data_IF_953933360030
#
_entry.id   IF_953933360030
#
_cell.length_a   1.000
_cell.length_b   1.000
_cell.length_c   1.000
_cell.angle_alpha   90.00
_cell.angle_beta   90.00
_cell.angle_gamma   90.00
#
_symmetry.space_group_name_H-M   'P 1'
#
loop_
_entity.id
_entity.type
_entity.pdbx_description
1 polymer ?
#
# COMPACT_ATOMS: atom_id res chain seq x y z
N UNK A 1 -17.16 -21.45 -3.80
CA UNK A 1 -15.86 -21.31 -4.09
C UNK A 1 -15.23 -21.59 -2.98
N UNK A 2 -14.03 -22.65 -2.94
CA UNK A 2 -13.39 -22.85 -1.72
C UNK A 2 -12.53 -21.46 -1.02
N UNK A 3 -13.01 -21.56 0.25
CA UNK A 3 -12.18 -20.06 0.49
C UNK A 3 -10.51 -20.56 0.90
N UNK A 4 -9.80 -20.03 -0.14
CA UNK A 4 -7.98 -20.17 0.03
C UNK A 4 -7.56 -19.71 1.00
N UNK A 5 -7.88 -18.78 2.02
CA UNK A 5 -7.33 -18.33 3.26
C UNK A 5 -7.32 -19.17 4.35
N UNK A 6 -8.65 -20.32 4.79
CA UNK A 6 -8.52 -21.13 5.55
C UNK A 6 -7.64 -22.10 6.05
N UNK A 7 -6.57 -22.31 4.56
CA UNK A 7 -5.56 -23.51 4.37
C UNK A 7 -4.37 -23.36 5.10
N UNK A 8 -4.17 -22.13 6.01
CA UNK A 8 -2.84 -22.43 6.96
C UNK A 8 -3.07 -21.91 8.39
N UNK A 9 -3.50 -22.96 8.82
CA UNK A 9 -2.74 -23.11 10.33
C UNK A 9 -2.41 -22.16 11.02
N UNK A 10 -2.42 -21.32 12.36
CA UNK A 10 -1.16 -20.19 12.72
C UNK A 10 -1.18 -19.04 11.96
N UNK A 11 -1.91 -18.62 10.56
CA UNK A 11 -1.74 -17.49 9.76
C UNK A 11 -3.19 -16.60 9.54
N UNK A 12 -2.94 -15.70 10.33
CA UNK A 12 -4.08 -14.34 10.44
C UNK A 12 -4.26 -13.71 8.80
N UNK A 13 -5.26 -14.04 8.49
CA UNK A 13 -5.57 -13.65 7.01
C UNK A 13 -6.75 -12.53 7.03
N UNK A 14 -6.70 -11.11 6.47
CA UNK A 14 -7.62 -10.10 6.06
C UNK A 14 -7.55 -10.27 4.80
N UNK A 15 -9.04 -10.19 4.18
CA UNK A 15 -8.50 -10.23 2.60
C UNK A 15 -10.04 -9.88 2.01
N UNK A 16 -10.02 -9.08 1.23
CA UNK A 16 -11.06 -8.84 -0.01
C UNK A 16 -10.77 -8.07 -1.12
N UNK A 17 -11.65 -8.62 -2.24
CA UNK A 17 -11.51 -8.05 -3.66
C UNK A 17 -13.24 -7.93 -4.19
N UNK A 18 -13.16 -6.89 -4.62
CA UNK A 18 -14.38 -6.31 -5.46
C UNK A 18 -14.21 -5.88 -6.55
N UNK A 19 -15.29 -6.01 -7.46
CA UNK A 19 -15.46 -5.51 -8.45
C UNK A 19 -16.25 -4.21 -8.30
N UNK A 20 -15.30 -3.03 -8.79
CA UNK A 20 -15.83 -1.52 -8.44
C UNK A 20 -16.89 -1.00 -9.39
N UNK A 21 -17.17 -1.84 -10.40
CA UNK A 21 -18.22 -0.80 -10.80
C UNK A 21 -19.68 -1.48 -10.94
N UNK A 22 -19.60 -3.21 -10.40
CA UNK A 22 -20.93 -3.47 -9.75
C UNK A 22 -20.92 -3.90 -8.32
N UNK A 23 -19.88 -4.30 -7.75
CA UNK A 23 -19.94 -3.87 -6.34
C UNK A 23 -20.03 -5.71 -5.89
N UNK A 24 -19.77 -6.40 -7.01
CA UNK A 24 -19.23 -7.83 -6.36
C UNK A 24 -18.53 -8.37 -5.80
N UNK A 25 -18.79 -8.91 -4.92
CA UNK A 25 -17.22 -9.73 -4.18
C UNK A 25 -16.86 -10.86 -4.84
N UNK A 26 -15.81 -10.93 -5.29
CA UNK A 26 -15.26 -11.56 -5.85
C UNK A 26 -14.18 -12.51 -5.33
N UNK A 27 -13.86 -12.23 -3.81
CA UNK A 27 -13.84 -13.36 -2.29
C UNK A 27 -13.90 -11.93 -1.23
N UNK A 28 -13.81 -12.50 -0.03
CA UNK A 28 -13.65 -11.79 1.09
C UNK A 28 -13.14 -13.09 2.04
N UNK A 29 -12.30 -13.30 3.25
CA UNK A 29 -12.04 -13.88 4.20
C UNK A 29 -11.94 -12.61 5.23
N UNK A 30 -12.19 -12.59 6.30
CA UNK A 30 -12.36 -11.69 8.02
C UNK A 30 -11.96 -10.45 7.26
N UNK A 31 -12.67 -9.56 6.28
CA UNK A 31 -12.32 -8.47 5.80
C UNK A 31 -12.02 -7.21 7.09
N UNK A 32 -12.68 -7.56 7.93
CA UNK A 32 -12.55 -6.36 9.08
C UNK A 32 -11.81 -6.90 10.12
N UNK A 33 -11.19 -7.56 10.29
CA UNK A 33 -9.90 -7.94 10.98
C UNK A 33 -8.81 -6.69 10.47
N UNK A 34 -8.49 -6.96 11.72
CA UNK A 34 -7.39 -5.54 12.58
C UNK A 34 -5.76 -6.52 12.16
N UNK A 35 -5.29 -6.30 10.78
CA UNK A 35 -4.09 -6.58 11.18
C UNK A 35 -2.47 -5.72 10.93
N UNK A 36 -1.74 -5.42 11.29
CA UNK A 36 -0.21 -5.19 10.99
C UNK A 36 -0.36 -5.39 9.62
N UNK A 37 -0.08 -4.04 8.74
CA UNK A 37 -0.14 -4.09 7.35
C UNK A 37 1.58 -3.35 7.04
N UNK A 38 2.27 -3.34 7.83
CA UNK A 38 3.51 -3.25 7.66
C UNK A 38 3.80 -1.26 6.56
N UNK A 39 4.15 -1.78 5.43
CA UNK A 39 4.53 -0.49 4.31
C UNK A 39 3.07 -0.24 3.88
N UNK A 40 2.04 -1.01 3.59
CA UNK A 40 0.46 -0.33 3.05
C UNK A 40 0.26 1.27 3.56
N UNK A 41 0.50 0.76 5.15
CA UNK A 41 0.15 2.54 5.68
C UNK A 41 0.32 3.98 4.93
N UNK A 42 1.54 3.85 4.09
CA UNK A 42 2.37 4.55 3.65
C UNK A 42 1.63 5.52 2.58
N UNK A 43 0.12 4.76 2.35
CA UNK A 43 -0.86 5.49 1.25
C UNK A 43 -1.54 6.52 2.40
N UNK A 44 -1.56 6.75 3.33
CA UNK A 44 -1.94 7.46 4.10
C UNK A 44 -1.09 8.96 3.75
N UNK A 45 -0.16 8.68 4.40
CA UNK A 45 0.82 9.92 4.33
C UNK A 45 1.02 10.42 3.23
N UNK A 46 0.50 9.33 2.28
CA UNK A 46 0.90 9.97 0.60
C UNK A 46 -0.72 10.53 0.26
N UNK A 47 -1.57 10.35 0.91
CA UNK A 47 -3.12 11.00 0.72
C UNK A 47 -3.15 12.25 1.52
N UNK A 48 -2.16 12.41 2.68
CA UNK A 48 -1.98 13.62 3.59
C UNK A 48 -1.35 14.64 2.48
N UNK A 49 -0.19 14.03 2.30
CA UNK A 49 0.56 14.92 1.14
C UNK A 49 -0.38 15.25 -0.20
N UNK A 50 -1.26 14.84 -0.65
CA UNK A 50 -2.13 15.17 -1.61
C UNK A 50 -3.32 15.98 -1.23
N UNK A 51 -3.51 15.97 0.26
CA UNK A 51 -4.76 16.61 0.19
C UNK A 51 -4.40 17.91 1.18
N UNK A 52 -3.31 18.24 1.00
CA UNK A 52 -2.87 19.45 1.51
C UNK A 52 -2.07 20.09 0.41
N UNK A 53 -1.60 19.07 -0.96
CA UNK A 53 -1.77 19.93 -2.24
C UNK A 53 -3.02 20.43 -2.73
N UNK A 54 -3.68 19.69 -2.70
CA UNK A 54 -5.06 20.32 -2.85
C UNK A 54 -5.70 21.96 -2.31
N UNK A 55 -5.19 22.09 -0.82
CA UNK A 55 -5.45 22.79 -0.05
C UNK A 55 -4.47 23.93 -0.06
N UNK A 56 -3.44 24.10 -1.12
CA UNK A 56 -2.41 24.97 -1.27
C UNK A 56 -1.46 25.08 0.00
N UNK A 57 -1.10 24.02 0.99
CA UNK A 57 -0.43 24.34 2.18
C UNK A 57 0.71 23.65 1.73
N UNK A 58 0.84 22.40 0.52
CA UNK A 58 1.87 21.92 0.46
C UNK A 58 2.04 22.08 -1.22
N UNK A 59 3.34 22.35 -2.00
CA UNK A 59 3.79 22.23 -3.35
C UNK A 59 4.95 20.95 -3.33
N UNK A 60 4.24 20.09 -4.78
CA UNK A 60 4.70 19.30 -5.14
C UNK A 60 6.40 19.30 -5.44
N UNK A 61 6.46 20.85 -5.91
CA UNK A 61 8.15 21.11 -6.17
C UNK A 61 8.33 21.76 -4.75
N UNK A 62 8.26 21.65 -3.95
CA UNK A 62 8.92 21.95 -2.55
C UNK A 62 10.02 21.14 -2.40
N UNK A 63 11.19 21.53 -2.09
CA UNK A 63 12.03 20.28 -1.90
C UNK A 63 12.37 20.41 0.08
N UNK A 64 12.39 18.47 0.00
CA UNK A 64 12.68 18.81 1.23
C UNK A 64 14.20 17.66 1.61
N UNK A 65 14.88 18.17 2.43
CA UNK A 65 16.16 18.27 2.58
C UNK A 65 16.14 16.82 3.69
N UNK A 66 16.91 15.96 3.65
CA UNK A 66 16.75 14.89 4.83
C UNK A 66 17.77 14.77 5.53
N UNK A 67 17.75 14.94 6.89
CA UNK A 67 18.51 15.06 8.34
C UNK A 67 19.00 13.37 9.00
N UNK A 68 19.92 13.47 9.80
CA UNK A 68 20.19 12.30 9.91
C UNK A 68 19.29 12.19 11.11
N UNK A 69 18.36 12.47 11.62
CA UNK A 69 16.85 12.17 12.39
C UNK A 69 16.35 11.08 11.75
N UNK A 70 15.53 11.56 10.07
CA UNK A 70 15.38 10.44 9.51
C UNK A 70 15.49 9.24 8.70
N UNK A 71 17.08 9.35 9.29
CA UNK A 71 17.75 8.45 8.84
C UNK A 71 17.45 6.97 9.38
N UNK A 72 17.35 6.05 8.12
CA UNK A 72 16.83 4.35 8.75
C UNK A 72 17.26 4.00 7.15
N UNK A 73 17.47 2.88 7.25
CA UNK A 73 18.14 1.54 6.13
C UNK A 73 16.81 0.56 5.93
N UNK A 74 17.40 -0.25 5.18
CA UNK A 74 16.60 -1.78 4.78
C UNK A 74 15.41 -1.46 3.66
N UNK A 75 14.45 -0.59 3.39
CA UNK A 75 13.71 -0.39 2.35
C UNK A 75 13.76 0.73 1.64
N UNK A 76 13.68 0.78 0.29
CA UNK A 76 13.97 2.09 -0.51
C UNK A 76 15.77 2.22 -0.88
N UNK A 77 15.46 3.56 -1.81
CA UNK A 77 17.09 4.28 -2.28
C UNK A 77 17.50 4.60 -1.75
N UNK A 78 16.84 6.08 -0.91
CA UNK A 78 17.54 7.36 -0.46
C UNK A 78 18.34 7.01 0.04
N UNK A 79 18.90 6.44 1.16
CA UNK A 79 19.53 6.07 2.27
C UNK A 79 21.16 5.35 1.27
N UNK A 80 21.30 5.22 -0.01
CA UNK A 80 22.15 4.92 -0.68
C UNK A 80 22.78 5.70 -1.74
N UNK A 81 21.82 6.86 -1.82
CA UNK A 81 21.78 7.94 -2.72
C UNK A 81 22.36 9.10 -1.87
N UNK A 82 23.62 9.74 -2.77
CA UNK A 82 24.05 11.07 -2.17
C UNK A 82 23.35 11.69 -2.23
N UNK A 83 22.29 12.15 -3.05
CA UNK A 83 21.30 13.51 -2.88
C UNK A 83 20.66 13.82 -1.63
N UNK A 84 21.14 15.00 -1.35
CA UNK A 84 20.82 15.70 0.17
C UNK A 84 19.16 15.92 -0.22
N UNK A 85 18.25 16.12 -0.92
CA UNK A 85 17.04 16.70 -1.01
C UNK A 85 16.59 16.18 -2.46
N UNK A 86 15.11 16.04 -2.47
CA UNK A 86 14.28 15.64 -3.20
C UNK A 86 12.82 16.44 -3.65
N UNK A 87 12.26 16.43 -4.63
CA UNK A 87 11.06 16.90 -4.36
C UNK A 87 9.67 16.42 -3.69
N UNK A 88 8.47 17.38 -3.01
CA UNK A 88 7.76 16.58 -2.77
C UNK A 88 7.16 15.17 -3.67
N UNK A 89 7.45 15.67 -4.88
CA UNK A 89 7.02 14.49 -5.78
C UNK A 89 7.63 13.32 -5.96
N UNK A 90 9.53 13.79 -6.12
CA UNK A 90 10.11 12.85 -5.78
C UNK A 90 9.95 11.87 -4.86
N UNK A 91 9.98 12.39 -3.82
CA UNK A 91 9.58 12.06 -2.46
C UNK A 91 8.01 10.50 -2.53
N UNK A 92 7.02 11.63 -2.70
CA UNK A 92 5.85 10.24 -3.03
C UNK A 92 6.55 9.43 -3.98
N UNK A 93 7.00 9.90 -5.02
CA UNK A 93 7.86 8.13 -5.86
C UNK A 93 8.10 7.16 -5.33
N UNK A 94 9.53 8.16 -4.35
CA UNK A 94 10.54 7.25 -3.83
C UNK A 94 9.26 6.18 -2.60
N UNK A 95 8.43 6.73 -2.09
CA UNK A 95 7.61 5.83 -1.11
C UNK A 95 6.47 5.25 -2.10
N UNK A 96 5.97 5.46 -3.00
CA UNK A 96 5.09 4.64 -4.27
C UNK A 96 5.71 3.26 -4.34
N UNK A 97 6.94 3.69 -5.19
CA UNK A 97 7.36 2.85 -6.19
C UNK A 97 8.48 1.78 -5.43
N UNK A 98 9.24 2.70 -4.52
CA UNK A 98 10.17 1.82 -3.50
C UNK A 98 9.84 1.44 -2.26
N UNK A 99 8.57 1.96 -1.53
CA UNK A 99 8.91 1.74 -0.36
C UNK A 99 9.71 2.46 0.83
N UNK A 100 10.17 3.53 0.42
CA UNK A 100 11.34 4.07 0.86
C UNK A 100 11.10 4.52 2.15
N UNK A 101 11.96 3.96 2.63
CA UNK A 101 11.78 4.33 4.74
C UNK A 101 12.26 5.65 5.04
N UNK A 102 13.55 6.26 4.68
CA UNK A 102 14.04 7.38 4.80
C UNK A 102 13.19 8.43 3.86
N UNK A 103 12.32 8.10 2.96
CA UNK A 103 11.59 9.16 2.19
C UNK A 103 10.35 9.45 3.36
N UNK A 104 9.72 8.24 3.13
CA UNK A 104 8.74 8.12 4.61
C UNK A 104 8.95 9.12 5.86
N UNK A 105 10.04 9.12 6.00
CA UNK A 105 10.57 9.83 7.84
C UNK A 105 10.60 11.20 7.29
N UNK A 106 11.27 11.28 6.25
CA UNK A 106 11.54 13.01 5.97
C UNK A 106 9.98 13.76 5.44
N UNK A 107 9.04 12.98 5.10
CA UNK A 107 7.70 13.54 4.73
C UNK A 107 6.48 13.75 6.12
N UNK A 108 7.02 12.56 6.61
CA UNK A 108 6.27 12.59 8.20
C UNK A 108 6.62 14.16 9.27
N UNK A 109 8.08 13.99 8.76
CA UNK A 109 8.76 15.52 9.49
C UNK A 109 8.15 16.84 8.46
N UNK A 110 7.47 16.72 7.81
CA UNK A 110 6.80 17.70 6.92
C UNK A 110 5.64 18.06 7.23
N UNK A 111 4.64 16.86 7.44
CA UNK A 111 3.18 16.91 7.34
C UNK A 111 3.06 16.76 8.73
N UNK A 112 3.59 15.69 9.78
CA UNK A 112 2.80 15.12 10.83
C UNK A 112 2.26 14.26 10.97
N UNK A 113 2.62 13.14 12.05
CA UNK A 113 1.50 11.74 12.11
C UNK A 113 0.12 12.50 12.61
N UNK A 114 -0.42 13.41 13.04
CA UNK A 114 -1.49 14.28 13.42
C UNK A 114 -2.09 14.40 12.58
N UNK A 115 -1.41 14.99 11.27
CA UNK A 115 -2.62 15.06 10.11
C UNK A 115 -2.53 14.08 9.51
N UNK A 116 -1.88 13.52 9.25
CA UNK A 116 -2.03 12.12 8.66
C UNK A 116 -3.04 11.44 9.12
N UNK A 117 -3.25 11.37 10.43
CA UNK A 117 -4.14 10.77 11.36
C UNK A 117 -5.83 11.50 11.08
N UNK A 118 -5.76 12.83 10.76
CA UNK A 118 -7.02 13.55 11.16
C UNK A 118 -7.64 13.37 9.33
N UNK A 119 -6.92 13.27 8.10
CA UNK A 119 -6.69 12.84 7.02
C UNK A 119 -7.86 11.49 6.72
N UNK A 120 -6.89 10.40 7.64
CA UNK A 120 -7.38 8.81 7.56
C UNK A 120 -8.92 9.01 8.35
N UNK A 121 -9.40 9.84 9.20
CA UNK A 121 -10.37 10.01 9.96
C UNK A 121 -11.70 10.40 8.86
N UNK A 122 -11.02 11.48 8.32
CA UNK A 122 -12.17 12.37 7.06
C UNK A 122 -12.37 11.20 6.41
N UNK A 123 -11.83 10.37 5.84
CA UNK A 123 -12.49 8.95 5.18
C UNK A 123 -13.19 8.22 5.43
N UNK A 124 -13.23 8.42 7.48
CA UNK A 124 -14.34 7.36 7.86
C UNK A 124 -13.27 6.05 8.85
N UNK A 125 -12.45 5.98 8.09
CA UNK A 125 -11.80 4.65 8.20
C UNK A 125 -11.37 4.84 9.94
N UNK A 126 -11.88 3.44 10.73
CA UNK A 126 -10.99 3.91 12.43
C UNK A 126 -10.12 2.94 12.61
N UNK A 127 -9.82 2.10 11.50
CA UNK A 127 -9.09 0.58 12.21
C UNK A 127 -7.67 0.35 11.20
N UNK A 128 -7.52 1.63 10.29
CA UNK A 128 -6.40 1.77 9.29
C UNK A 128 -5.45 2.85 9.70
N UNK A 129 -4.54 3.12 9.85
CA UNK A 129 -3.61 4.16 10.47
C UNK A 129 -2.00 3.55 10.01
N UNK A 130 -1.13 4.76 10.23
CA UNK A 130 -0.12 4.89 10.39
C UNK A 130 0.76 5.69 11.53
N UNK A 131 1.36 4.66 12.42
CA UNK A 131 1.10 5.45 13.87
C UNK A 131 2.48 5.80 14.14
N UNK A 132 3.72 5.25 13.47
CA UNK A 132 4.66 5.56 13.97
C UNK A 132 6.07 6.15 12.86
N UNK A 133 6.91 6.95 13.07
CA UNK A 133 7.92 6.78 12.30
C UNK A 133 8.83 5.45 12.29
N UNK A 134 8.95 5.36 11.07
CA UNK A 134 10.01 4.25 10.59
C UNK A 134 11.41 4.55 11.79
N UNK A 135 11.70 3.57 12.49
CA UNK A 135 12.82 3.54 13.18
C UNK A 135 13.47 1.78 13.89
N UNK A 136 14.64 1.70 13.91
CA UNK A 136 15.47 0.36 13.64
C UNK A 136 16.44 0.61 14.71
N UNK A 137 16.73 0.15 16.32
CA UNK A 137 15.43 -0.73 16.58
C UNK A 137 14.04 0.42 17.37
N UNK A 138 12.93 -0.28 17.33
CA UNK A 138 12.05 0.27 17.87
C UNK A 138 12.09 1.16 19.58
N UNK A 139 11.93 2.14 20.15
CA UNK A 139 12.45 3.05 20.59
C UNK A 139 11.17 1.97 22.07
N UNK A 140 11.66 2.33 22.89
CA UNK A 140 10.76 1.83 24.29
C UNK A 140 9.53 2.78 24.24
N UNK A 141 8.97 2.07 24.42
CA UNK A 141 7.12 2.87 24.32
C UNK A 141 6.39 3.36 23.04
N UNK A 142 7.18 2.93 21.92
CA UNK A 142 6.73 3.28 20.47
C UNK A 142 5.17 2.20 20.40
N UNK A 143 4.43 2.79 19.80
CA UNK A 143 3.21 1.65 19.41
C UNK A 143 3.65 0.54 19.27
N UNK A 144 2.55 -0.28 19.63
CA UNK A 144 2.72 -2.25 19.16
C UNK A 144 3.31 -2.37 18.29
N UNK A 145 2.76 -1.65 17.36
CA UNK A 145 3.12 -1.80 15.40
C UNK A 145 3.11 -0.66 14.75
N UNK A 146 3.52 -0.46 14.01
CA UNK A 146 3.87 0.53 13.06
C UNK A 146 2.36 0.86 11.87
N UNK A 147 1.77 0.20 12.13
CA UNK A 147 0.97 0.25 11.09
C UNK A 147 -0.23 -0.59 11.24
N UNK A 148 -2.11 -0.45 11.10
CA UNK A 148 -2.94 -1.33 11.36
C UNK A 148 -3.54 -1.09 10.31
N UNK A 149 -4.55 -1.86 10.04
CA UNK A 149 -5.70 -1.80 8.76
C UNK A 149 -6.64 -3.12 8.83
N UNK A 150 -7.59 -2.61 7.94
CA UNK A 150 -8.68 -4.05 7.65
C UNK A 150 -8.80 -4.00 6.01
N UNK A 151 -9.33 -5.35 5.36
CA UNK A 151 -9.32 -5.16 4.13
C UNK A 151 -10.12 -4.51 3.41
N UNK A 152 -11.29 -4.22 4.16
CA UNK A 152 -12.76 -3.65 3.89
C UNK A 152 -12.18 -2.22 3.95
N UNK A 153 -11.91 -1.82 4.76
CA UNK A 153 -11.13 0.19 4.88
C UNK A 153 -9.98 0.53 3.79
N UNK A 154 -8.79 -0.84 3.28
CA UNK A 154 -8.16 -0.50 2.60
C UNK A 154 -8.76 -1.12 0.36
N UNK A 155 -9.37 -1.90 0.41
CA UNK A 155 -10.17 -2.12 -0.58
C UNK A 155 -11.03 -0.69 -0.74
N UNK A 156 -11.36 -0.20 0.17
CA UNK A 156 -12.75 0.80 0.04
C UNK A 156 -11.88 1.71 -0.35
N UNK A 157 -10.62 2.13 0.13
CA UNK A 157 -9.25 3.32 -0.27
C UNK A 157 -9.16 2.94 -1.53
N UNK A 158 -8.80 2.25 -2.32
CA UNK A 158 -8.77 1.85 -4.18
C UNK A 158 -9.62 1.67 -4.70
N UNK A 159 -10.60 1.00 -4.35
CA UNK A 159 -12.00 1.46 -5.11
C UNK A 159 -12.48 3.36 -5.41
N UNK A 160 -12.53 3.65 -4.08
CA UNK A 160 -12.44 5.06 -3.75
C UNK A 160 -11.38 5.81 -4.99
N UNK A 161 -10.04 5.76 -5.02
CA UNK A 161 -8.84 6.20 -5.80
C UNK A 161 -9.32 6.11 -7.33
N UNK A 162 -9.71 5.17 -7.60
CA UNK A 162 -10.15 4.36 -8.91
C UNK A 162 -11.13 4.86 -9.40
N UNK A 163 -12.03 5.52 -8.94
CA UNK A 163 -13.51 6.37 -9.29
C UNK A 163 -13.06 7.90 -8.74
N UNK A 164 -11.95 8.65 -8.39
CA UNK A 164 -11.64 9.81 -8.11
C UNK A 164 -12.55 10.56 -7.36
N UNK A 165 -12.63 9.52 -6.16
CA UNK A 165 -13.77 9.86 -4.80
C UNK A 165 -13.28 10.53 -3.76
N UNK A 166 -11.54 10.37 -4.09
CA UNK A 166 -10.21 11.09 -2.55
C UNK A 166 -9.83 12.06 -3.12
N UNK A 167 -9.61 12.82 -4.82
CA UNK A 167 -8.98 13.62 -4.86
C UNK A 167 -9.56 14.03 -6.24
N UNK A 168 -9.38 15.58 -6.70
CA UNK A 168 -10.06 15.79 -7.83
C UNK A 168 -8.97 13.85 -8.72
N UNK A 169 -9.34 14.54 -10.28
CA UNK A 169 -9.11 13.31 -11.11
C UNK A 169 -7.53 13.45 -11.75
N UNK A 170 -6.83 14.50 -11.65
CA UNK A 170 -5.35 15.23 -11.76
C UNK A 170 -4.48 14.76 -10.55
N UNK A 171 -5.09 14.88 -9.09
CA UNK A 171 -4.36 13.90 -8.26
C UNK A 171 -4.49 13.02 -7.58
N UNK A 172 -5.59 12.48 -8.26
CA UNK A 172 -5.60 10.76 -8.06
C UNK A 172 -4.65 10.42 -8.90
N UNK A 173 -4.80 10.79 -10.39
CA UNK A 173 -3.65 9.95 -11.36
C UNK A 173 -2.11 10.32 -10.87
N UNK A 174 -2.02 11.24 -9.93
CA UNK A 174 -0.35 11.50 -9.16
C UNK A 174 -0.28 10.25 -8.58
N UNK A 175 -1.80 10.11 -7.81
CA UNK A 175 -1.54 8.67 -6.80
C UNK A 175 -1.16 7.26 -7.52
N UNK A 176 -2.26 7.64 -8.03
CA UNK A 176 -2.12 5.93 -9.20
C UNK A 176 -0.71 5.73 -9.99
N UNK A 177 0.22 7.43 -10.55
CA UNK A 177 1.22 6.69 -10.64
C UNK A 177 2.59 6.50 -9.68
N UNK A 178 2.29 7.02 -8.66
CA UNK A 178 3.34 6.47 -7.89
C UNK A 178 2.91 5.36 -7.08
N UNK A 179 1.88 4.77 -6.77
CA UNK A 179 1.74 3.19 -6.42
C UNK A 179 2.24 2.58 -7.98
N UNK A 180 1.52 2.86 -8.85
CA UNK A 180 1.92 2.05 -10.32
C UNK A 180 3.42 2.19 -10.85
N UNK A 181 4.37 2.74 -9.80
CA UNK A 181 5.71 2.04 -10.45
C UNK A 181 6.01 1.45 -9.82
N UNK A 182 5.60 0.88 -8.46
CA UNK A 182 5.74 0.20 -7.72
C UNK A 182 6.99 -1.46 -7.68
N UNK A 183 8.25 -1.28 -7.37
CA UNK A 183 9.11 -2.36 -7.67
C UNK A 183 8.69 -3.54 -7.08
N UNK A 184 7.93 -3.52 -5.98
CA UNK A 184 7.59 -5.32 -5.45
C UNK A 184 6.15 -5.43 -6.29
N UNK A 185 6.24 -6.32 -6.92
CA UNK A 185 5.33 -7.37 -7.25
C UNK A 185 5.29 -8.45 -6.96
N UNK A 186 5.38 -9.38 -5.71
CA UNK A 186 6.03 -10.51 -5.19
C UNK A 186 4.54 -11.29 -4.88
N UNK A 187 3.84 -10.69 -4.64
CA UNK A 187 2.45 -10.86 -3.38
C UNK A 187 1.40 -10.99 -4.60
N UNK A 188 0.08 -10.68 -5.01
CA UNK A 188 -1.16 -10.64 -5.08
C UNK A 188 -0.52 -10.62 -7.27
N UNK A 189 0.18 -9.18 -6.95
CA UNK A 189 0.57 -8.66 -8.25
C UNK A 189 1.30 -10.03 -8.76
N UNK A 190 1.99 -10.64 -8.24
CA UNK A 190 2.84 -11.61 -9.22
C UNK A 190 2.38 -12.75 -10.24
N UNK A 191 0.40 -12.66 -10.05
CA UNK A 191 0.16 -13.70 -10.56
C UNK A 191 -0.03 -12.54 -12.12
N UNK A 192 0.05 -11.59 -12.15
CA UNK A 192 -0.08 -10.68 -13.53
C UNK A 192 0.84 -10.29 -14.43
N UNK A 193 1.88 -10.97 -13.86
CA UNK A 193 4.00 -11.20 -14.30
C UNK A 193 4.33 -10.09 -14.99
N UNK A 194 3.94 -8.93 -13.94
CA UNK A 194 4.04 -7.51 -14.78
C UNK A 194 5.72 -7.27 -14.81
N UNK A 195 6.55 -6.70 -15.64
CA UNK A 195 7.16 -6.50 -15.82
C UNK A 195 7.72 -5.35 -14.42
N UNK A 196 8.89 -5.50 -13.32
CA UNK A 196 9.12 -4.66 -12.41
C UNK A 196 9.81 -3.52 -12.47
N UNK A 197 10.05 -3.93 -13.87
CA UNK A 197 11.17 -2.37 -14.02
C UNK A 197 10.49 -1.42 -15.69
N UNK A 198 9.48 -2.00 -16.05
CA UNK A 198 8.69 -1.42 -16.92
C UNK A 198 7.14 -1.39 -16.71
N UNK A 199 6.72 -1.40 -15.67
CA UNK A 199 4.93 -1.52 -15.43
C UNK A 199 4.15 -0.83 -17.08
N UNK A 200 4.64 0.37 -17.57
CA UNK A 200 3.70 0.56 -18.61
C UNK A 200 3.49 -0.45 -19.68
N UNK A 201 4.14 -1.48 -20.21
CA UNK A 201 4.46 -2.41 -21.43
C UNK A 201 3.37 -3.38 -20.85
N UNK A 202 2.11 -3.72 -20.96
CA UNK A 202 1.29 -4.88 -20.48
C UNK A 202 0.82 -5.89 -21.56
N UNK A 203 1.52 -6.55 -21.76
CA UNK A 203 1.21 -7.59 -22.99
C UNK A 203 0.14 -8.45 -23.12
N UNK A 204 -0.70 -8.29 -22.07
CA UNK A 204 -1.62 -8.96 -21.57
C UNK A 204 -3.13 -8.25 -21.42
N UNK A 205 -3.14 -6.98 -21.63
CA UNK A 205 -3.93 -6.45 -21.45
C UNK A 205 -5.03 -6.15 -20.05
N UNK A 206 -4.18 -6.70 -19.34
CA UNK A 206 -4.15 -6.24 -17.72
C UNK A 206 -3.53 -4.94 -17.29
N UNK A 207 -3.71 -4.61 -15.54
CA UNK A 207 -2.68 -3.89 -15.54
C UNK A 207 -2.93 -3.43 -13.90
N UNK A 208 -1.93 -3.60 -12.83
CA UNK A 208 -1.61 -3.14 -11.71
C UNK A 208 -1.33 -2.24 -11.05
N UNK A 209 -2.24 -1.41 -10.19
CA UNK A 209 -1.76 -0.78 -8.97
C UNK A 209 -1.39 -0.96 -7.74
N UNK A 210 -0.54 -1.22 -6.79
CA UNK A 210 -0.79 -1.71 -5.79
C UNK A 210 0.58 -1.32 -5.09
N UNK A 211 -0.04 -1.28 -3.60
CA UNK A 211 1.49 -0.95 -2.39
C UNK A 211 1.55 -2.11 -1.75
N UNK A 212 3.08 -2.81 -1.92
CA UNK A 212 3.29 -4.06 -0.30
C UNK A 212 2.99 -3.25 0.80
N UNK A 213 3.42 -4.41 1.89
CA UNK A 213 3.59 -4.20 3.11
C UNK A 213 4.22 -5.61 2.96
N UNK A 214 5.97 -5.33 4.06
CA UNK A 214 6.66 -6.70 4.02
C UNK A 214 7.29 -6.00 5.65
N UNK A 215 6.93 -7.12 6.53
CA UNK A 215 7.67 -7.03 7.97
C UNK A 215 8.28 -8.58 8.40
N UNK A 216 8.90 -9.14 9.40
CA UNK A 216 9.54 -10.76 9.56
C UNK A 216 8.22 -11.28 9.32
N UNK A 217 6.56 -10.52 9.94
CA UNK A 217 5.73 -11.66 10.42
C UNK A 217 4.20 -11.34 9.62
N UNK A 218 4.80 -10.09 8.72
CA UNK A 218 3.63 -9.78 7.59
C UNK A 218 3.89 -10.20 6.13
N UNK A 219 3.03 -9.85 5.43
CA UNK A 219 2.92 -9.94 4.12
C UNK A 219 1.29 -9.04 3.61
N UNK A 220 1.65 -8.31 3.18
CA UNK A 220 0.72 -7.47 2.84
C UNK A 220 0.17 -6.56 1.52
N UNK A 221 -0.50 -6.84 0.54
CA UNK A 221 -0.56 -5.99 -0.76
C UNK A 221 -2.19 -5.84 -0.93
N UNK A 222 -2.25 -4.62 -1.28
CA UNK A 222 -4.08 -3.66 -1.58
C UNK A 222 -3.33 -3.63 -3.21
N UNK A 223 -4.65 -3.09 -4.03
CA UNK A 223 -4.47 -2.92 -5.36
C UNK A 223 -5.70 -2.30 -5.75
N UNK A 224 -5.44 -2.15 -7.32
CA UNK A 224 -6.41 -2.20 -8.52
C UNK A 224 -5.85 -2.94 -9.56
N UNK A 225 -6.64 -3.66 -9.45
CA UNK A 225 -6.04 -4.27 -10.92
C UNK A 225 -7.21 -4.43 -11.97
N UNK A 226 -6.87 -4.18 -13.33
CA UNK A 226 -7.89 -3.57 -14.18
C UNK A 226 -7.61 -4.20 -15.75
N UNK A 227 -8.93 -4.23 -15.98
CA UNK A 227 -9.16 -4.10 -18.03
C UNK A 227 -9.42 -2.95 -18.74
N UNK A 228 -9.54 -3.17 -20.06
CA UNK A 228 -10.73 -1.90 -20.27
C UNK A 228 -11.84 -2.17 -20.14
N UNK A 229 -12.18 -2.95 -19.47
CA UNK A 229 -13.82 -3.23 -19.30
C UNK A 229 -14.36 -3.52 -17.83
N UNK A 230 -13.31 -3.98 -16.70
CA UNK A 230 -13.29 -3.80 -15.33
C UNK A 230 -12.74 -3.89 -14.34
N UNK A 231 -12.95 -3.02 -13.47
CA UNK A 231 -11.40 -2.54 -12.57
C UNK A 231 -12.08 -3.56 -11.03
N UNK A 232 -11.00 -4.37 -10.50
CA UNK A 232 -10.80 -5.01 -9.20
C UNK A 232 -10.04 -4.27 -7.89
N UNK A 233 -10.58 -3.37 -7.06
CA UNK A 233 -10.01 -2.69 -6.02
C UNK A 233 -9.88 -4.13 -4.62
N UNK A 234 -8.69 -4.42 -4.02
CA UNK A 234 -8.46 -5.53 -3.08
C UNK A 234 -7.47 -4.99 -2.66
N UNK A 235 -7.58 -6.17 -0.96
CA UNK A 235 -6.67 -5.85 0.10
C UNK A 235 -6.70 -7.15 0.72
N UNK A 236 -4.98 -7.92 0.77
CA UNK A 236 -4.92 -8.95 1.39
C UNK A 236 -3.40 -8.95 2.29
N UNK A 237 -3.75 -9.21 3.30
CA UNK A 237 -2.80 -9.43 4.84
C UNK A 237 -3.17 -10.91 4.68
N UNK A 238 -1.71 -11.20 5.22
CA UNK A 238 -1.35 -12.28 6.45
C UNK A 238 -0.08 -11.71 7.52
N UNK A 239 -0.53 -12.17 8.56
CA UNK A 239 0.10 -12.33 9.61
C UNK A 239 -0.04 -13.40 10.27
N UNK A 240 1.33 -13.34 11.18
CA UNK A 240 2.00 -14.93 11.82
C UNK A 240 2.70 -14.54 12.89
N UNK A 241 2.62 -15.77 14.09
CA UNK A 241 3.04 -15.50 14.90
C UNK A 241 5.05 -15.25 14.73
N UNK A 242 5.54 -14.05 15.75
CA UNK A 242 7.56 -14.12 15.48
C UNK A 242 7.95 -14.96 16.01
N UNK A 243 9.01 -15.57 14.94
CA UNK A 243 9.89 -16.38 15.45
C UNK A 243 9.62 -17.93 14.91
N UNK A 244 8.81 -17.80 13.82
CA UNK A 244 8.25 -18.59 12.68
C UNK A 244 8.10 -18.00 11.13
N UNK A 245 8.66 -18.64 10.51
CA UNK A 245 8.82 -18.27 8.73
C UNK A 245 7.90 -19.05 8.24
N UNK A 246 6.69 -18.35 7.81
CA UNK A 246 5.90 -18.77 6.83
C UNK A 246 5.75 -18.27 5.39
N UNK A 247 6.73 -17.41 4.85
CA UNK A 247 6.26 -17.27 3.81
C UNK A 247 6.22 -17.66 2.61
N UNK A 248 6.82 -18.51 2.67
CA UNK A 248 6.59 -19.96 1.48
C UNK A 248 5.28 -20.68 1.66
N UNK A 249 4.60 -20.30 2.28
CA UNK A 249 3.52 -21.04 2.66
C UNK A 249 2.55 -19.74 2.16
N UNK A 250 2.79 -18.61 2.51
CA UNK A 250 1.57 -17.30 2.16
C UNK A 250 1.78 -17.00 1.39
N UNK A 251 2.95 -17.02 0.30
CA UNK A 251 3.28 -16.03 -0.98
C UNK A 251 2.46 -16.61 -2.05
N UNK A 252 2.05 -18.52 -1.72
CA UNK A 252 1.62 -19.11 -3.21
C UNK A 252 0.15 -18.56 -3.21
N UNK A 253 -0.34 -18.21 -1.61
CA UNK A 253 -1.99 -17.66 -1.80
C UNK A 253 -1.83 -16.52 -2.00
N UNK A 254 -0.98 -15.42 -1.94
CA UNK A 254 -0.84 -14.30 -1.83
C UNK A 254 -1.59 -14.37 -3.83
N UNK A 255 -0.75 -15.09 -3.90
CA UNK A 255 -0.78 -15.24 -5.69
C UNK A 255 -1.82 -16.21 -6.22
N UNK A 256 -2.22 -17.19 -5.54
CA UNK A 256 -3.64 -17.29 -5.98
C UNK A 256 -4.51 -16.72 -5.89
N UNK A 257 -4.65 -15.47 -5.14
CA UNK A 257 -5.95 -14.07 -5.12
C UNK A 257 -5.94 -13.47 -6.24
N UNK A 258 -4.74 -12.99 -6.37
CA UNK A 258 -3.95 -12.42 -7.68
C UNK A 258 -5.02 -13.70 -9.14
N UNK A 259 -4.95 -14.59 -8.94
CA UNK A 259 -5.59 -15.41 -9.77
C UNK A 259 -7.23 -15.68 -10.03
N UNK A 260 -7.60 -15.33 -8.54
CA UNK A 260 -9.11 -15.11 -8.38
C UNK A 260 -9.55 -13.77 -9.01
N UNK A 261 -8.49 -12.52 -8.93
CA UNK A 261 -8.74 -11.40 -9.39
C UNK A 261 -8.68 -11.44 -11.17
N UNK A 262 -7.83 -12.02 -11.62
CA UNK A 262 -7.46 -12.55 -13.20
C UNK A 262 -8.92 -13.05 -13.74
N UNK A 263 -9.75 -13.78 -12.89
CA UNK A 263 -10.48 -14.93 -13.66
C UNK A 263 -11.88 -14.43 -13.72
N UNK A 264 -11.54 -13.23 -12.31
CA UNK A 264 -13.02 -12.18 -12.60
C UNK A 264 -13.21 -10.99 -14.09
N UNK A 265 -12.06 -10.74 -13.60
CA UNK A 265 -11.67 -9.60 -14.97
C UNK A 265 -11.72 -10.01 -16.46
N UNK A 266 -11.36 -11.44 -16.79
CA UNK A 266 -12.01 -11.80 -17.95
C UNK A 266 -13.42 -12.46 -18.08
N UNK A 267 -14.02 -12.34 -17.08
CA UNK A 267 -15.54 -13.60 -16.85
C UNK A 267 -16.37 -12.18 -17.97
#
# INVERSE_FOLDING_TARGET
MTDIFTQLDGVEFSARAIDIDTGYEVFSHQPDRVLSTASIAKIFLLHAALRMREAGELRLEERLTRTAAERVHESGLWYLLDQPDFTVHDIGMLIGAFSDNYATNVLISRIGLDRVAEEVAALGYTDSALHDFLRWPRPAGAPARLSSGTASELSDYMARLSLDELFDSSTSEIMRRWLGAGADTSMVASYFEPDPLAHYYYTRGEWIVNKTGTDDTVRADTGIAFTRQRRVAYAVFANWEAGTDRVLEVMPLMRAAGGLISDHLHA
#
